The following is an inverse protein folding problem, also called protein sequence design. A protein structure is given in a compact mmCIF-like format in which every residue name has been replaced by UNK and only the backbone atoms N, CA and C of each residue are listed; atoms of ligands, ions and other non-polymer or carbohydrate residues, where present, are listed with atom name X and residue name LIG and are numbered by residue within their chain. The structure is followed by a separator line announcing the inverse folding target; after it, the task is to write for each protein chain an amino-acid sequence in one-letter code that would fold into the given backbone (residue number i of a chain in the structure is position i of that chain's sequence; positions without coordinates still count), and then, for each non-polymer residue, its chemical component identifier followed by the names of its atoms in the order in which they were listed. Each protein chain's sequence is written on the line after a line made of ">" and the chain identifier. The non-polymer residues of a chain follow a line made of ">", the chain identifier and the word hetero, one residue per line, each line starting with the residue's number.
data_IF_195896112824
#
_entry.id   IF_195896112824
#
_cell.length_a   1.000
_cell.length_b   1.000
_cell.length_c   1.000
_cell.angle_alpha   90.00
_cell.angle_beta   90.00
_cell.angle_gamma   90.00
#
_symmetry.space_group_name_H-M   'P 1'
#
loop_
_entity.id
_entity.type
_entity.pdbx_description
1 polymer ?
#
# COMPACT_ATOMS: atom_id res chain seq x y z
N UNK A 1 -22.27 -20.10 3.73
CA UNK A 1 -22.82 -18.76 3.17
C UNK A 1 -22.58 -18.96 1.79
N UNK A 2 -23.58 -18.67 0.89
CA UNK A 2 -23.39 -18.22 -0.42
C UNK A 2 -23.58 -16.93 -0.49
N UNK A 3 -22.87 -16.51 -1.13
CA UNK A 3 -22.82 -14.71 -1.84
C UNK A 3 -22.58 -14.89 -3.27
N UNK A 4 -23.69 -13.85 -3.60
CA UNK A 4 -23.14 -13.46 -5.68
C UNK A 4 -22.54 -12.07 -5.50
N UNK A 5 -21.20 -11.99 -5.82
CA UNK A 5 -20.89 -10.67 -6.17
C UNK A 5 -20.54 -10.45 -7.90
N UNK A 6 -21.16 -9.24 -8.42
CA UNK A 6 -20.68 -9.18 -9.89
C UNK A 6 -21.02 -10.39 -10.86
N UNK A 7 -22.13 -11.28 -10.44
CA UNK A 7 -22.62 -12.56 -11.08
C UNK A 7 -22.10 -13.94 -10.38
N UNK A 8 -20.45 -13.48 -9.90
CA UNK A 8 -20.19 -14.66 -9.09
C UNK A 8 -20.38 -15.38 -8.04
N UNK A 9 -20.96 -16.67 -7.75
CA UNK A 9 -21.15 -17.45 -6.62
C UNK A 9 -20.33 -17.54 -5.78
N UNK A 10 -20.17 -17.40 -4.94
CA UNK A 10 -19.27 -18.37 -3.75
C UNK A 10 -19.43 -18.66 -2.32
N UNK A 11 -18.79 -19.57 -2.04
CA UNK A 11 -19.19 -19.99 -0.62
C UNK A 11 -18.04 -19.39 0.55
N UNK A 12 -18.41 -18.69 1.34
CA UNK A 12 -17.74 -17.91 2.53
C UNK A 12 -18.26 -18.20 3.91
N UNK A 13 -16.86 -17.87 4.81
CA UNK A 13 -17.54 -18.39 6.64
C UNK A 13 -18.77 -17.34 6.81
N UNK A 14 -18.65 -17.30 7.91
CA UNK A 14 -19.98 -16.42 8.69
C UNK A 14 -18.68 -15.59 8.91
N UNK A 15 -19.14 -14.79 9.17
CA UNK A 15 -18.31 -12.87 9.44
C UNK A 15 -17.44 -12.34 8.84
N UNK A 16 -17.51 -13.01 7.37
CA UNK A 16 -16.50 -12.58 6.06
C UNK A 16 -17.25 -11.34 5.70
N UNK A 17 -15.93 -10.29 5.36
CA UNK A 17 -16.68 -8.89 5.08
C UNK A 17 -17.30 -9.07 3.16
N UNK A 18 -17.77 -8.43 2.85
CA UNK A 18 -17.83 -8.44 1.44
C UNK A 18 -16.65 -8.16 0.54
N UNK A 19 -15.88 -6.92 1.08
CA UNK A 19 -14.53 -7.30 0.67
C UNK A 19 -13.57 -8.17 0.73
N UNK A 20 -13.76 -8.72 1.90
CA UNK A 20 -12.85 -9.67 1.84
C UNK A 20 -13.54 -10.69 1.09
N UNK A 21 -14.87 -11.34 0.95
CA UNK A 21 -15.62 -12.30 0.23
C UNK A 21 -15.24 -12.07 -1.73
N UNK A 22 -15.02 -10.48 -2.01
CA UNK A 22 -14.33 -10.37 -3.07
C UNK A 22 -13.43 -10.59 -3.59
N UNK A 23 -12.46 -10.39 -2.37
CA UNK A 23 -10.96 -11.05 -2.59
C UNK A 23 -10.45 -12.16 -2.73
N UNK A 24 -11.75 -13.11 -2.41
CA UNK A 24 -11.62 -14.67 -2.53
C UNK A 24 -11.70 -14.31 -4.07
N UNK A 25 -12.83 -14.22 -4.75
CA UNK A 25 -12.61 -14.00 -6.31
C UNK A 25 -10.79 -13.51 -6.94
N UNK A 26 -10.86 -12.47 -6.50
CA UNK A 26 -9.92 -11.85 -6.93
C UNK A 26 -10.22 -10.36 -8.08
N UNK A 27 -9.21 -10.09 -9.18
CA UNK A 27 -9.43 -9.57 -10.43
C UNK A 27 -9.94 -7.99 -9.79
N UNK A 28 -10.74 -7.74 -10.61
CA UNK A 28 -11.33 -6.52 -11.08
C UNK A 28 -12.73 -6.00 -10.42
N UNK A 29 -13.04 -7.79 -9.79
CA UNK A 29 -14.74 -7.51 -8.89
C UNK A 29 -14.03 -6.95 -7.45
N UNK A 30 -12.51 -6.74 -7.13
CA UNK A 30 -12.54 -6.62 -5.89
C UNK A 30 -12.72 -4.86 -5.51
N UNK A 31 -13.48 -4.34 -4.76
CA UNK A 31 -13.73 -2.75 -4.55
C UNK A 31 -12.28 -2.61 -4.07
N UNK A 32 -11.73 -1.20 -4.46
CA UNK A 32 -10.76 -0.48 -3.55
C UNK A 32 -10.63 -0.03 -3.18
N UNK A 33 -9.86 -0.02 -1.96
CA UNK A 33 -9.91 0.39 -0.50
C UNK A 33 -8.66 1.20 0.00
N UNK A 34 -8.31 2.74 0.19
CA UNK A 34 -7.68 3.03 1.33
C UNK A 34 -7.31 3.14 2.80
N UNK A 35 -8.69 2.87 3.15
CA UNK A 35 -8.34 2.89 4.69
C UNK A 35 -8.60 1.08 5.03
N UNK A 36 -8.59 0.55 4.69
CA UNK A 36 -8.81 -1.31 5.20
C UNK A 36 -7.66 -1.56 5.14
N UNK A 37 -7.19 -2.46 5.82
CA UNK A 37 -6.18 -3.54 5.92
C UNK A 37 -6.51 -4.13 6.49
N UNK A 38 -5.96 -5.15 5.98
CA UNK A 38 -6.40 -6.86 6.51
C UNK A 38 -5.33 -7.35 8.08
N UNK A 39 -4.21 -7.06 8.25
CA UNK A 39 -3.84 -7.19 9.12
C UNK A 39 -3.91 -6.14 10.51
N UNK A 40 -4.42 -4.92 10.47
CA UNK A 40 -4.79 -4.28 11.41
C UNK A 40 -6.56 -4.20 11.51
N UNK A 41 -6.65 -5.10 12.87
CA UNK A 41 -7.75 -4.92 13.12
C UNK A 41 -8.70 -3.48 13.63
N UNK A 42 -10.09 -3.55 13.05
CA UNK A 42 -10.72 -2.40 12.68
C UNK A 42 -10.54 -1.72 12.05
N UNK A 43 -9.64 -1.32 11.56
CA UNK A 43 -9.00 -0.99 10.29
C UNK A 43 -10.25 -0.83 9.21
N UNK A 44 -10.81 0.41 8.45
CA UNK A 44 -11.91 0.18 7.37
C UNK A 44 -12.98 1.20 7.57
N UNK A 45 -13.54 1.74 6.74
CA UNK A 45 -15.00 2.70 7.24
C UNK A 45 -14.73 3.53 7.19
N UNK A 46 -13.45 4.38 6.85
CA UNK A 46 -12.86 6.35 6.77
C UNK A 46 -13.62 6.58 5.26
N UNK A 47 -12.45 5.73 4.08
CA UNK A 47 -12.65 6.50 3.44
C UNK A 47 -13.47 6.53 1.92
N UNK A 48 -14.52 5.35 2.11
CA UNK A 48 -15.50 5.08 1.67
C UNK A 48 -15.54 4.67 -0.37
N UNK A 49 -14.40 4.57 -0.12
CA UNK A 49 -13.77 4.19 -1.49
C UNK A 49 -14.50 2.92 -2.41
N UNK A 50 -14.56 2.17 -1.13
CA UNK A 50 -15.19 0.11 -1.33
C UNK A 50 -16.38 0.11 -1.28
N UNK A 51 -17.00 1.16 -1.69
CA UNK A 51 -19.06 1.36 -1.45
C UNK A 51 -19.34 0.67 -3.04
N UNK A 52 -20.24 -0.20 -2.39
CA UNK A 52 -20.96 -1.16 -3.32
C UNK A 52 -22.35 -1.50 -2.92
N UNK A 53 -23.37 -1.63 -3.65
CA UNK A 53 -24.89 -2.25 -3.67
C UNK A 53 -24.95 -3.47 -3.75
N UNK A 54 -26.11 -3.49 -2.62
CA UNK A 54 -26.78 -4.57 -2.44
C UNK A 54 -28.29 -4.58 -2.93
N UNK A 55 -28.41 -5.10 -4.18
CA UNK A 55 -29.39 -5.57 -4.68
C UNK A 55 -30.18 -6.40 -4.13
N UNK A 56 -29.72 -7.62 -2.77
CA UNK A 56 -30.51 -8.05 -2.13
C UNK A 56 -29.72 -8.63 -0.93
N UNK A 57 -30.40 -8.07 0.18
CA UNK A 57 -30.03 -8.70 1.75
C UNK A 57 -29.11 -9.92 1.75
N UNK A 58 -30.60 -10.80 1.85
CA UNK A 58 -30.30 -12.27 1.74
C UNK A 58 -31.04 -13.26 1.61
N UNK A 59 -31.69 -13.94 1.80
CA UNK A 59 -32.41 -15.26 1.35
C UNK A 59 -33.30 -14.92 2.62
N UNK A 60 -33.50 -14.45 3.59
CA UNK A 60 -34.42 -14.55 4.75
C UNK A 60 -35.14 -12.89 4.35
N UNK A 61 -34.39 -11.80 3.95
CA UNK A 61 -34.81 -10.52 3.78
C UNK A 61 -33.86 -10.26 2.49
N UNK A 62 -34.88 -10.66 0.91
CA UNK A 62 -34.27 -10.10 -0.12
C UNK A 62 -34.83 -8.23 -0.58
N UNK A 63 -34.79 -7.61 0.64
CA UNK A 63 -35.23 -6.42 0.35
C UNK A 63 -33.73 -5.91 0.04
N UNK A 64 -33.36 -4.78 -1.01
CA UNK A 64 -32.26 -4.07 -1.38
C UNK A 64 -32.01 -3.56 -0.34
N UNK A 65 -30.43 -2.94 -0.14
CA UNK A 65 -30.34 -2.16 1.02
C UNK A 65 -30.46 -0.44 0.42
N UNK A 66 -31.05 0.47 1.08
CA UNK A 66 -31.03 1.61 0.34
C UNK A 66 -29.95 2.53 0.32
N UNK A 67 -29.40 2.21 0.35
CA UNK A 67 -28.08 3.15 0.02
C UNK A 67 -26.64 2.31 0.14
N UNK A 68 -25.50 2.83 -0.52
CA UNK A 68 -24.70 2.18 -0.88
C UNK A 68 -23.69 1.85 0.43
N UNK A 69 -22.93 0.65 0.97
CA UNK A 69 -22.47 0.31 1.62
C UNK A 69 -20.92 -0.06 1.67
N UNK A 70 -20.31 -0.28 2.52
CA UNK A 70 -18.78 0.43 3.06
C UNK A 70 -18.59 -1.45 2.72
N UNK A 71 -17.99 -2.17 1.43
CA UNK A 71 -17.91 -3.44 1.77
C UNK A 71 -17.02 -4.12 3.11
N UNK A 72 -15.71 -2.89 2.85
CA UNK A 72 -14.56 -3.67 3.91
C UNK A 72 -15.35 -3.69 5.82
N UNK A 73 -16.57 -3.03 5.94
CA UNK A 73 -17.39 -3.18 7.57
C UNK A 73 -18.74 -4.24 7.28
N UNK A 74 -19.36 -4.26 6.25
CA UNK A 74 -20.40 -4.92 6.16
C UNK A 74 -20.40 -6.36 5.69
N UNK A 75 -20.71 -6.98 6.35
CA UNK A 75 -20.45 -8.52 6.68
C UNK A 75 -21.34 -9.21 5.89
N UNK A 76 -21.24 -10.15 4.86
CA UNK A 76 -21.82 -11.11 3.98
C UNK A 76 -23.28 -11.62 4.74
N UNK A 77 -24.46 -11.82 4.25
CA UNK A 77 -24.80 -12.81 4.50
C UNK A 77 -25.44 -13.92 3.40
N UNK A 78 -26.22 -15.08 4.02
CA UNK A 78 -26.63 -16.18 3.09
C UNK A 78 -28.19 -15.57 2.10
N UNK A 79 -27.70 -15.95 0.84
CA UNK A 79 -28.59 -15.23 -0.05
C UNK A 79 -28.01 -13.65 -0.72
N UNK A 80 -26.97 -13.36 -0.33
CA UNK A 80 -26.40 -11.70 -0.56
C UNK A 80 -25.83 -11.51 -2.05
N UNK A 81 -26.70 -10.37 -2.70
CA UNK A 81 -25.98 -10.36 -4.25
C UNK A 81 -26.02 -9.13 -4.20
N UNK A 82 -24.66 -8.57 -4.37
CA UNK A 82 -23.58 -7.45 -4.52
C UNK A 82 -23.79 -7.26 -5.63
N UNK A 83 -23.31 -5.70 -6.36
CA UNK A 83 -22.87 -5.24 -7.22
C UNK A 83 -21.55 -4.26 -7.18
N UNK A 84 -20.71 -4.31 -7.73
CA UNK A 84 -19.81 -3.57 -7.38
C UNK A 84 -19.24 -3.07 -9.22
N UNK A 85 -18.80 -3.87 -9.97
CA UNK A 85 -18.61 -3.14 -11.22
C UNK A 85 -19.62 -3.03 -11.98
N UNK A 86 -20.44 -4.10 -12.06
CA UNK A 86 -21.79 -4.26 -12.64
C UNK A 86 -22.76 -2.84 -12.13
N UNK A 87 -22.59 -2.34 -11.16
CA UNK A 87 -23.57 -1.10 -11.00
C UNK A 87 -23.25 0.31 -11.68
N UNK A 88 -23.57 1.05 -12.44
CA UNK A 88 -23.32 2.06 -12.81
C UNK A 88 -23.28 3.16 -11.78
N UNK A 89 -24.11 2.66 -10.61
CA UNK A 89 -24.02 4.39 -9.46
C UNK A 89 -23.41 3.55 -8.50
N UNK A 90 -22.81 2.67 -8.57
CA UNK A 90 -21.45 2.60 -7.38
C UNK A 90 -20.35 3.26 -8.62
N UNK A 91 -20.10 2.83 -9.54
CA UNK A 91 -18.67 3.60 -10.83
C UNK A 91 -19.32 5.13 -10.20
N UNK A 92 -20.35 5.82 -10.37
CA UNK A 92 -20.38 7.47 -10.52
C UNK A 92 -19.77 7.88 -9.09
N UNK A 93 -20.48 7.03 -7.82
CA UNK A 93 -20.22 7.25 -6.54
C UNK A 93 -18.86 7.35 -5.94
N UNK A 94 -18.06 6.70 -6.56
CA UNK A 94 -16.61 6.22 -6.16
C UNK A 94 -15.83 7.37 -7.05
N UNK A 95 -16.25 7.84 -8.54
CA UNK A 95 -15.93 8.78 -8.73
C UNK A 95 -15.98 10.38 -8.03
N UNK A 96 -16.70 10.50 -7.55
CA UNK A 96 -16.96 11.37 -6.12
C UNK A 96 -16.42 11.25 -4.89
N UNK A 97 -16.15 10.10 -4.44
CA UNK A 97 -15.18 9.67 -3.74
C UNK A 97 -14.09 10.19 -3.80
N UNK A 98 -13.39 9.54 -4.83
CA UNK A 98 -11.75 10.19 -5.60
C UNK A 98 -12.12 11.74 -5.31
N UNK A 99 -12.87 12.13 -5.99
CA UNK A 99 -12.74 13.76 -6.48
C UNK A 99 -12.48 14.14 -4.85
N UNK A 100 -13.32 13.78 -3.92
CA UNK A 100 -13.32 14.52 -2.32
C UNK A 100 -12.11 13.85 -1.62
N UNK A 101 -11.03 12.77 -2.03
CA UNK A 101 -10.29 12.41 -1.70
C UNK A 101 -8.91 13.66 -2.59
N UNK A 102 -8.81 13.95 -3.37
CA UNK A 102 -8.30 14.93 -4.19
C UNK A 102 -8.25 16.54 -3.42
N UNK A 103 -9.74 16.88 -3.38
CA UNK A 103 -10.25 18.76 -3.10
C UNK A 103 -9.10 19.12 -2.43
N UNK A 104 -8.63 18.30 -1.54
CA UNK A 104 -7.73 19.09 -0.42
C UNK A 104 -5.94 18.34 -0.55
N UNK A 105 -6.07 17.58 -1.62
CA UNK A 105 -4.46 17.05 -2.26
C UNK A 105 -3.79 18.30 -2.30
N UNK A 106 -2.28 18.21 -2.26
CA UNK A 106 -1.44 18.49 -2.91
C UNK A 106 -1.00 18.35 -4.28
N UNK A 107 -0.67 19.21 -5.63
CA UNK A 107 -0.62 18.57 -6.45
C UNK A 107 0.97 18.15 -6.65
N UNK A 108 1.82 17.76 -5.67
CA UNK A 108 3.01 17.36 -5.20
C UNK A 108 3.45 16.07 -5.97
N UNK A 109 2.64 15.27 -6.73
CA UNK A 109 3.36 14.16 -7.24
C UNK A 109 4.83 13.85 -7.84
N UNK A 110 4.84 15.08 -8.39
CA UNK A 110 6.92 15.19 -9.00
C UNK A 110 7.47 14.95 -8.46
N UNK A 111 7.15 15.73 -7.14
CA UNK A 111 8.11 15.78 -5.41
C UNK A 111 8.09 15.34 -4.49
N UNK A 112 7.09 14.02 -4.83
CA UNK A 112 6.36 12.86 -3.79
C UNK A 112 7.29 11.76 -3.89
N UNK A 113 7.89 11.26 -2.56
CA UNK A 113 8.76 9.78 -2.92
C UNK A 113 7.75 9.02 -3.33
N UNK A 114 6.38 8.71 -2.47
CA UNK A 114 5.50 7.76 -3.13
C UNK A 114 4.98 7.62 -4.81
N UNK A 115 5.70 8.79 -5.74
CA UNK A 115 5.11 8.66 -7.25
C UNK A 115 5.58 7.32 -7.64
N UNK A 116 4.69 6.31 -8.29
CA UNK A 116 4.74 5.53 -8.86
C UNK A 116 4.71 4.49 -8.04
N UNK A 117 4.05 4.39 -6.73
CA UNK A 117 3.85 3.21 -6.18
C UNK A 117 2.68 3.98 -4.87
N UNK A 118 2.05 4.76 -5.25
CA UNK A 118 1.29 5.78 -4.34
C UNK A 118 -0.37 5.41 -5.03
N UNK A 119 -1.36 4.38 -4.30
CA UNK A 119 -2.30 3.68 -4.14
C UNK A 119 -3.39 5.09 -4.59
N UNK A 120 -3.41 5.81 -4.40
CA UNK A 120 -4.02 7.32 -4.62
C UNK A 120 -4.03 7.68 -6.05
N UNK A 121 -2.88 7.46 -6.38
CA UNK A 121 -2.49 7.97 -7.45
C UNK A 121 -2.87 6.79 -8.78
N UNK A 122 -2.92 5.59 -8.28
CA UNK A 122 -3.80 4.48 -9.17
C UNK A 122 -5.26 4.03 -8.88
N UNK A 123 -5.79 4.81 -7.54
CA UNK A 123 -6.77 4.67 -7.50
C UNK A 123 -7.81 5.89 -8.34
N UNK A 124 -7.03 7.19 -8.46
CA UNK A 124 -7.21 8.61 -9.10
C UNK A 124 -7.26 8.22 -10.70
N UNK A 125 -6.22 7.48 -11.25
CA UNK A 125 -6.25 6.82 -12.53
C UNK A 125 -7.30 6.11 -13.17
N UNK A 126 -7.85 5.08 -12.08
CA UNK A 126 -8.72 3.85 -12.53
C UNK A 126 -10.05 4.53 -11.87
N UNK A 127 -9.72 4.91 -11.44
CA UNK A 127 -11.71 5.42 -11.08
C UNK A 127 -11.85 6.82 -10.50
N UNK A 128 -11.11 7.65 -11.04
CA UNK A 128 -11.32 9.51 -11.12
C UNK A 128 -11.60 10.09 -11.78
N UNK A 129 -12.11 11.18 -12.12
CA UNK A 129 -12.72 12.11 -13.18
C UNK A 129 -10.72 12.66 -13.64
N UNK A 130 -10.72 12.83 -14.82
CA UNK A 130 -9.93 13.38 -15.61
C UNK A 130 -9.57 14.53 -15.23
N UNK A 131 -10.46 15.77 -14.90
CA UNK A 131 -10.63 17.04 -14.70
C UNK A 131 -10.93 17.20 -13.30
N UNK A 132 -10.30 18.05 -12.66
CA UNK A 132 -10.96 18.74 -11.57
C UNK A 132 -12.06 19.72 -11.94
N UNK A 133 -13.10 19.73 -11.03
CA UNK A 133 -13.96 21.27 -11.18
C UNK A 133 -14.00 22.14 -9.52
N UNK A 134 -12.51 21.70 -8.82
CA UNK A 134 -12.40 22.52 -7.71
C UNK A 134 -11.20 23.36 -7.95
N UNK A 135 -11.86 24.68 -7.77
CA UNK A 135 -10.88 26.38 -7.89
C UNK A 135 -10.32 27.20 -6.91
N UNK A 136 -11.05 25.93 -5.12
CA UNK A 136 -11.04 27.27 -4.03
C UNK A 136 -9.03 26.35 -3.72
N UNK A 137 -8.86 27.32 -3.11
CA UNK A 137 -7.15 26.90 -2.20
C UNK A 137 -7.79 25.97 -1.40
N UNK A 138 -6.84 25.54 -1.37
CA UNK A 138 -6.54 23.81 -0.75
C UNK A 138 -6.19 24.22 0.62
N UNK A 139 -6.56 23.36 1.83
CA UNK A 139 -5.78 23.05 3.26
C UNK A 139 -4.46 23.32 3.09
N UNK A 140 -3.95 23.56 3.92
CA UNK A 140 -2.46 23.56 4.45
C UNK A 140 -2.05 23.06 5.83
N UNK A 141 -1.20 22.21 6.31
CA UNK A 141 -0.61 22.47 7.46
C UNK A 141 0.37 22.54 7.47
N UNK A 142 0.88 23.29 9.02
CA UNK A 142 2.49 23.45 9.57
C UNK A 142 3.36 22.17 9.46
N UNK A 143 4.43 22.03 8.86
CA UNK A 143 5.55 21.11 9.32
C UNK A 143 5.60 20.91 10.47
N UNK A 144 5.39 19.69 10.88
CA UNK A 144 6.05 19.15 12.07
C UNK A 144 7.74 18.10 12.16
N UNK A 145 8.26 18.34 13.01
CA UNK A 145 9.24 17.35 13.14
C UNK A 145 8.77 16.08 13.51
N UNK A 146 8.47 14.89 13.23
CA UNK A 146 8.56 13.61 14.19
C UNK A 146 9.28 12.09 14.33
N UNK A 147 10.51 12.79 14.47
CA UNK A 147 11.51 11.90 14.56
C UNK A 147 12.73 11.80 13.00
N UNK A 148 13.51 11.73 13.65
CA UNK A 148 14.74 10.93 12.43
C UNK A 148 14.58 10.04 11.19
N UNK A 149 13.57 9.45 11.47
CA UNK A 149 13.45 8.26 10.50
C UNK A 149 12.36 8.41 9.80
N UNK A 150 11.40 9.10 10.21
CA UNK A 150 10.11 9.06 9.43
C UNK A 150 9.81 10.97 9.04
N UNK A 151 9.46 10.79 7.77
CA UNK A 151 9.41 12.46 6.97
C UNK A 151 7.72 12.52 7.19
N UNK A 152 7.10 13.55 7.77
CA UNK A 152 5.61 13.34 7.75
C UNK A 152 5.56 15.35 6.83
N UNK A 153 4.56 14.48 5.48
CA UNK A 153 4.01 15.40 5.01
C UNK A 153 2.45 15.52 5.09
N UNK A 154 2.09 16.25 5.92
CA UNK A 154 0.69 16.24 6.75
C UNK A 154 -0.62 16.50 5.20
N UNK A 155 0.14 17.51 4.37
CA UNK A 155 -0.74 17.92 3.81
C UNK A 155 -1.23 16.57 2.48
N UNK A 156 -0.60 16.04 2.29
CA UNK A 156 -0.51 14.49 1.83
C UNK A 156 -1.53 13.91 2.05
N UNK A 157 -1.74 13.67 3.64
CA UNK A 157 -2.55 13.05 4.20
C UNK A 157 -3.92 12.65 3.96
N UNK A 158 -4.63 11.77 3.92
CA UNK A 158 -6.20 11.55 3.30
C UNK A 158 -7.02 11.11 4.63
N UNK A 159 -6.15 10.94 5.83
CA UNK A 159 -6.71 10.84 7.54
C UNK A 159 -7.42 9.11 6.89
N UNK A 160 -6.86 8.45 6.34
CA UNK A 160 -7.64 6.77 6.28
C UNK A 160 -7.14 6.07 7.55
N UNK A 161 -6.15 6.66 8.41
CA UNK A 161 -5.93 6.13 10.13
C UNK A 161 -5.23 4.76 9.96
N UNK A 162 -4.85 4.68 9.31
CA UNK A 162 -3.89 3.20 9.18
C UNK A 162 -2.21 3.13 9.67
N UNK A 163 -2.02 4.79 9.60
CA UNK A 163 -0.52 4.67 10.59
C UNK A 163 -0.76 4.47 12.55
N UNK A 164 -2.24 5.29 12.69
CA UNK A 164 -2.64 5.34 13.89
C UNK A 164 -2.69 4.04 14.54
N UNK A 165 -3.68 2.59 13.68
CA UNK A 165 -3.78 1.54 14.07
C UNK A 165 -2.37 0.83 14.00
N UNK A 166 -1.92 1.05 13.14
CA UNK A 166 -0.12 0.34 13.10
C UNK A 166 0.28 0.79 14.17
N UNK A 167 0.23 2.21 15.09
CA UNK A 167 1.17 2.14 16.11
C UNK A 167 -0.01 1.63 17.17
N UNK A 168 -0.88 1.52 17.34
CA UNK A 168 -1.69 1.46 18.37
C UNK A 168 -1.41 -0.50 18.50
N UNK A 169 -1.28 -0.88 17.48
CA UNK A 169 -1.83 -2.45 17.66
C UNK A 169 0.07 -2.86 17.54
N UNK A 170 1.07 -2.18 16.52
CA UNK A 170 2.50 -2.93 16.56
C UNK A 170 3.43 -2.17 17.56
N UNK A 171 3.10 -1.02 17.75
CA UNK A 171 4.12 -0.47 18.95
C UNK A 171 3.80 -0.92 20.68
N UNK A 172 4.42 -0.51 21.42
CA UNK A 172 4.25 -0.73 23.12
C UNK A 172 3.25 0.43 23.44
N UNK A 173 3.17 1.68 22.59
CA UNK A 173 2.59 2.81 23.06
C UNK A 173 2.31 3.99 21.88
N UNK A 174 1.02 4.04 21.23
CA UNK A 174 1.13 5.41 20.66
C UNK A 174 1.38 6.70 20.83
N UNK A 175 2.56 7.55 19.86
CA UNK A 175 3.01 8.89 20.15
C UNK A 175 2.30 9.90 19.36
N UNK A 176 1.86 9.32 17.72
CA UNK A 176 1.17 10.25 17.15
C UNK A 176 -0.37 9.84 16.98
N UNK A 177 -1.52 10.94 16.92
CA UNK A 177 -2.72 10.59 16.72
C UNK A 177 -3.55 11.32 16.22
N UNK A 178 -4.95 11.56 15.83
CA UNK A 178 -5.75 12.22 14.66
C UNK A 178 -5.81 13.87 15.47
N UNK A 179 -5.05 14.63 15.52
CA UNK A 179 -5.65 15.85 16.22
C UNK A 179 -7.08 16.81 15.53
N UNK A 180 -7.85 17.85 15.94
CA UNK A 180 -8.69 18.63 15.95
C UNK A 180 -10.01 17.86 15.05
N UNK A 181 -10.47 18.44 14.12
CA UNK A 181 -11.45 18.03 13.84
C UNK A 181 -11.91 17.96 12.43
N UNK A 182 -13.01 17.32 11.48
CA UNK A 182 -13.36 17.87 9.99
C UNK A 182 -11.98 18.31 9.01
N UNK A 183 -12.10 19.01 8.17
CA UNK A 183 -11.23 19.60 7.31
C UNK A 183 -9.87 19.87 8.04
N UNK A 184 -9.62 20.62 9.55
CA UNK A 184 -8.60 20.78 10.10
C UNK A 184 -7.86 19.78 10.57
N UNK A 185 -8.66 18.46 10.66
CA UNK A 185 -8.24 16.99 11.06
C UNK A 185 -6.40 16.85 10.74
N UNK A 186 -5.24 16.47 11.51
CA UNK A 186 -4.18 16.08 11.53
C UNK A 186 -3.96 15.00 12.33
N UNK A 187 -2.99 14.36 11.14
CA UNK A 187 -2.17 13.45 11.76
C UNK A 187 -1.06 14.25 12.43
N UNK A 188 -0.69 14.03 13.52
CA UNK A 188 0.36 14.51 14.85
C UNK A 188 0.64 14.58 15.99
N UNK A 189 1.81 14.85 16.46
CA UNK A 189 2.03 14.26 18.24
C UNK A 189 1.76 15.17 18.90
N UNK A 190 0.43 15.08 19.93
CA UNK A 190 0.35 15.90 21.10
C UNK A 190 1.84 16.92 21.66
N UNK A 191 2.19 16.42 21.91
CA UNK A 191 3.87 17.07 22.12
C UNK A 191 4.35 16.59 21.08
N UNK A 192 5.27 17.77 20.73
CA UNK A 192 6.26 17.79 19.73
C UNK A 192 8.06 16.09 20.11
N UNK A 193 7.21 15.48 20.54
CA UNK A 193 8.24 13.91 20.77
C UNK A 193 8.59 12.94 19.30
N UNK A 194 9.33 12.97 19.16
CA UNK A 194 9.76 12.07 18.49
C UNK A 194 9.18 10.32 18.12
N UNK A 195 8.81 10.18 16.92
CA UNK A 195 8.68 8.42 17.00
C UNK A 195 9.21 7.64 16.77
N UNK A 196 9.66 7.37 18.11
CA UNK A 196 11.03 6.50 18.34
C UNK A 196 10.57 5.29 18.86
N UNK A 197 9.80 4.53 18.70
CA UNK A 197 9.57 2.78 19.00
C UNK A 197 9.61 2.32 17.71
N UNK A 198 10.37 0.61 18.10
CA UNK A 198 10.96 -0.06 17.43
C UNK A 198 10.89 -0.69 16.32
N UNK A 199 8.98 -0.25 16.30
CA UNK A 199 8.42 -1.28 15.03
C UNK A 199 7.39 0.09 14.61
N UNK A 200 8.08 1.50 14.81
CA UNK A 200 7.14 2.72 13.66
C UNK A 200 7.17 3.02 12.53
N UNK A 201 8.40 2.33 11.93
CA UNK A 201 8.83 2.17 9.94
C UNK A 201 7.86 1.72 9.29
N UNK A 202 7.10 0.80 10.40
CA UNK A 202 5.76 -0.11 9.52
C UNK A 202 5.11 1.00 9.25
N UNK A 203 4.54 2.10 10.06
CA UNK A 203 3.68 3.25 9.78
C UNK A 203 4.17 3.86 7.72
N UNK A 204 5.25 3.89 7.70
CA UNK A 204 5.50 4.03 5.87
C UNK A 204 4.61 3.06 5.04
N UNK A 205 5.26 1.72 5.37
CA UNK A 205 4.44 0.67 4.78
C UNK A 205 2.69 0.79 4.54
N UNK A 206 2.14 0.51 5.52
CA UNK A 206 0.95 0.58 5.65
C UNK A 206 0.19 2.22 4.67
N UNK A 207 0.94 3.39 4.63
CA UNK A 207 0.77 4.35 4.08
C UNK A 207 0.42 4.18 2.66
N UNK A 208 -0.88 4.59 2.12
CA UNK A 208 -1.69 4.38 0.78
C UNK A 208 -0.98 5.48 -0.09
N UNK A 209 -0.52 6.65 0.93
CA UNK A 209 -0.38 8.00 -0.06
C UNK A 209 1.35 8.05 0.60
N UNK A 210 1.86 9.18 -0.58
CA UNK A 210 3.47 9.59 0.10
C UNK A 210 3.11 10.91 1.57
N UNK A 211 1.98 11.06 2.61
CA UNK A 211 2.46 11.58 4.05
C UNK A 211 3.57 10.78 4.68
N UNK A 212 3.76 9.90 4.80
CA UNK A 212 4.60 9.37 5.65
C UNK A 212 5.51 8.49 5.08
N UNK A 213 6.99 9.16 5.11
CA UNK A 213 7.86 8.47 3.64
C UNK A 213 9.55 8.45 4.31
N UNK A 214 10.03 7.35 4.29
CA UNK A 214 11.08 7.06 4.80
C UNK A 214 11.83 8.51 4.57
N UNK A 215 13.06 8.98 5.41
CA UNK A 215 13.82 9.75 5.42
C UNK A 215 15.59 9.06 4.88
N UNK A 216 15.58 8.16 5.29
CA UNK A 216 16.99 7.64 4.94
C UNK A 216 16.65 6.99 3.24
N UNK A 217 15.49 7.21 2.60
CA UNK A 217 15.30 6.91 1.20
C UNK A 217 15.12 7.79 0.24
N UNK A 218 14.07 8.64 1.19
CA UNK A 218 13.63 10.23 0.36
C UNK A 218 14.61 10.95 -0.72
N UNK A 219 14.57 11.17 -1.94
CA UNK A 219 14.95 11.68 -3.06
C UNK A 219 15.99 11.12 -3.56
N UNK A 220 16.86 9.78 -2.61
CA UNK A 220 17.92 8.81 -3.07
C UNK A 220 17.91 8.42 -4.25
N UNK A 221 16.44 7.58 -5.04
CA UNK A 221 15.68 7.23 -6.24
C UNK A 221 14.48 7.12 -6.48
N UNK A 222 14.25 6.65 -7.52
CA UNK A 222 12.14 6.62 -8.13
C UNK A 222 12.34 4.98 -8.14
N UNK A 223 11.38 4.49 -7.47
CA UNK A 223 10.97 3.14 -7.44
C UNK A 223 10.87 2.35 -8.52
N UNK A 224 10.85 2.97 -10.03
CA UNK A 224 11.11 2.81 -11.38
C UNK A 224 12.39 2.43 -12.20
N UNK A 225 12.98 3.17 -11.10
CA UNK A 225 14.43 2.67 -11.67
C UNK A 225 14.92 1.74 -10.55
N UNK A 226 14.89 0.92 -9.77
CA UNK A 226 15.14 0.06 -8.74
C UNK A 226 14.78 -0.93 -8.83
N UNK A 227 15.52 -2.22 -9.03
CA UNK A 227 15.47 -3.83 -9.12
C UNK A 227 15.12 -4.19 -7.64
N UNK A 228 13.53 -4.49 -7.03
CA UNK A 228 13.27 -5.21 -5.89
C UNK A 228 13.38 -6.66 -6.12
N UNK A 229 14.39 -7.03 -5.09
CA UNK A 229 14.36 -8.45 -4.66
C UNK A 229 14.19 -8.87 -3.30
N UNK A 230 13.54 -10.13 -3.10
CA UNK A 230 12.96 -10.65 -2.04
C UNK A 230 14.49 -11.43 -1.59
N UNK A 231 14.70 -10.77 0.11
CA UNK A 231 15.37 -11.72 0.60
C UNK A 231 15.20 -11.68 2.40
N UNK A 232 15.42 -12.19 2.97
CA UNK A 232 15.51 -12.72 4.53
C UNK A 232 16.86 -12.33 5.32
N UNK A 233 16.77 -12.19 6.46
CA UNK A 233 17.70 -12.36 7.77
C UNK A 233 17.32 -13.26 8.83
N UNK A 234 17.80 -13.38 9.89
CA UNK A 234 17.53 -14.33 10.78
C UNK A 234 17.63 -12.71 12.06
N UNK A 235 16.40 -12.23 12.32
CA UNK A 235 16.63 -10.60 13.29
C UNK A 235 16.52 -11.73 14.69
N UNK A 236 16.98 -10.98 15.73
CA UNK A 236 17.40 -11.34 17.08
C UNK A 236 16.30 -10.42 17.51
N UNK A 237 15.54 -9.10 17.03
CA UNK A 237 14.39 -8.37 17.66
C UNK A 237 13.26 -8.71 17.73
N UNK A 238 12.89 -9.39 18.52
CA UNK A 238 11.54 -9.93 19.41
C UNK A 238 10.10 -9.76 17.81
N UNK A 239 9.16 -10.16 17.65
CA UNK A 239 7.98 -9.58 16.85
C UNK A 239 8.75 -9.44 14.68
N UNK A 240 9.93 -9.50 15.48
CA UNK A 240 10.63 -9.26 13.89
C UNK A 240 10.52 -10.27 12.53
N UNK A 241 9.55 -10.26 11.51
CA UNK A 241 9.63 -11.50 11.02
C UNK A 241 11.30 -11.66 10.10
N UNK A 242 12.12 -11.01 9.94
CA UNK A 242 13.35 -10.64 8.97
C UNK A 242 12.66 -11.13 7.33
N UNK A 243 11.76 -10.97 7.23
CA UNK A 243 11.70 -10.97 5.31
C UNK A 243 11.21 -10.11 4.90
N UNK A 244 11.91 -9.40 3.48
CA UNK A 244 11.83 -7.94 3.43
C UNK A 244 11.77 -7.91 1.88
N UNK A 245 11.50 -6.86 1.30
CA UNK A 245 12.04 -6.74 -0.29
C UNK A 245 13.05 -5.28 -0.30
N UNK A 246 14.46 -5.88 -0.65
CA UNK A 246 15.02 -5.22 -1.18
C UNK A 246 15.02 -4.15 -2.10
N UNK A 247 15.40 -2.71 -1.85
CA UNK A 247 15.73 -1.78 -2.64
C UNK A 247 17.26 -1.49 -3.12
N UNK A 248 17.99 -1.89 -3.95
CA UNK A 248 19.50 -2.21 -3.86
C UNK A 248 20.13 -1.47 -5.00
N UNK A 249 21.02 -0.53 -4.83
CA UNK A 249 22.03 -0.51 -6.12
C UNK A 249 23.51 -0.76 -5.73
N UNK A 250 24.04 -1.66 -6.55
CA UNK A 250 24.89 -2.61 -6.34
C UNK A 250 25.01 -3.17 -4.81
N UNK A 251 26.32 -3.00 -4.12
CA UNK A 251 25.87 -3.42 -2.70
C UNK A 251 25.56 -2.75 -1.64
N UNK A 252 25.17 -1.55 -1.77
CA UNK A 252 24.31 -0.44 -1.23
C UNK A 252 22.62 -0.86 -0.99
N UNK A 253 22.13 -0.86 0.38
CA UNK A 253 20.63 -1.07 0.51
C UNK A 253 20.23 0.26 0.32
N UNK A 254 19.12 0.89 -1.05
CA UNK A 254 18.54 2.04 -0.29
C UNK A 254 17.96 2.33 0.81
N UNK A 255 16.73 0.97 0.46
CA UNK A 255 15.46 1.07 0.93
C UNK A 255 15.27 -0.64 1.48
N UNK A 256 14.71 -0.63 2.38
CA UNK A 256 13.62 -1.88 3.37
C UNK A 256 12.26 -1.57 3.07
N UNK A 257 11.37 -2.44 2.53
CA UNK A 257 10.03 -2.59 3.04
C UNK A 257 9.56 -4.19 3.51
N UNK A 258 8.80 -4.05 4.18
CA UNK A 258 7.86 -5.79 4.49
C UNK A 258 7.58 -5.95 2.99
N UNK A 259 7.57 -7.34 2.62
CA UNK A 259 6.88 -8.26 1.71
C UNK A 259 5.69 -7.82 2.04
N UNK A 260 4.82 -7.48 0.33
CA UNK A 260 3.82 -6.60 0.50
C UNK A 260 2.81 -7.91 -0.62
N UNK A 261 1.19 -8.52 -0.31
CA UNK A 261 0.27 -9.51 -0.86
C UNK A 261 -0.04 -8.36 -2.26
N UNK A 262 -0.39 -9.17 -3.47
CA UNK A 262 -1.45 -8.79 -4.15
C UNK A 262 -2.39 -7.28 -4.00
N UNK A 263 -2.58 -7.25 -2.75
CA UNK A 263 -3.38 -6.07 -2.25
C UNK A 263 -2.53 -4.62 -1.68
N UNK A 264 -0.99 -5.24 -1.78
CA UNK A 264 -0.27 -4.15 -1.31
C UNK A 264 -0.49 -3.86 0.01
N UNK A 265 -0.60 -5.19 1.00
CA UNK A 265 -0.82 -4.75 2.35
C UNK A 265 0.23 -5.82 2.74
N UNK A 266 1.32 -5.59 4.23
CA UNK A 266 2.17 -5.97 4.78
C UNK A 266 2.15 -7.45 5.20
N UNK A 267 2.61 -8.27 4.88
CA UNK A 267 2.16 -9.55 4.89
C UNK A 267 2.52 -10.29 6.46
N UNK A 268 4.10 -9.29 6.59
CA UNK A 268 4.80 -9.75 8.56
C UNK A 268 5.93 -8.42 8.53
N UNK A 269 5.35 -7.74 9.83
CA UNK A 269 5.91 -6.27 10.45
C UNK A 269 7.67 -6.78 10.50
N UNK A 270 8.77 -5.58 10.02
CA UNK A 270 9.57 -5.58 10.08
C UNK A 270 10.20 -4.59 11.65
N UNK A 271 11.18 -4.50 12.52
CA UNK A 271 11.59 -3.82 12.75
C UNK A 271 12.78 -2.65 12.44
N UNK A 272 12.90 -1.69 13.38
CA UNK A 272 13.45 -0.75 12.73
C UNK A 272 14.35 -0.78 12.45
N UNK A 273 15.32 -1.66 12.88
CA UNK A 273 16.91 -2.20 12.58
C UNK A 273 16.97 -2.42 11.46
N UNK A 274 15.87 -4.17 11.04
CA UNK A 274 16.05 -4.45 9.69
C UNK A 274 15.26 -3.41 8.44
N UNK A 275 14.69 -2.37 8.75
CA UNK A 275 14.28 -1.04 7.98
C UNK A 275 15.16 -0.10 7.39
N UNK A 276 16.06 0.25 9.05
CA UNK A 276 16.95 1.63 8.72
C UNK A 276 18.33 1.07 8.99
N UNK A 277 19.05 0.27 9.66
CA UNK A 277 20.28 0.10 9.96
C UNK A 277 20.97 -0.79 9.07
N UNK A 278 20.31 -1.91 8.21
CA UNK A 278 20.93 -3.19 7.53
C UNK A 278 20.74 -2.14 6.10
N UNK A 279 21.94 -1.41 5.44
CA UNK A 279 22.07 -0.93 4.69
C UNK A 279 22.44 -1.63 3.34
N UNK A 280 23.30 -2.79 4.11
CA UNK A 280 24.42 -3.48 2.51
C UNK A 280 23.80 -4.48 2.52
N UNK A 281 23.96 -5.25 1.40
CA UNK A 281 22.97 -6.53 0.50
C UNK A 281 24.43 -7.82 1.48
N UNK A 282 24.94 -7.79 1.82
CA UNK A 282 25.88 -8.62 2.74
C UNK A 282 24.91 -8.77 3.85
N UNK A 283 24.08 -8.02 4.30
CA UNK A 283 23.55 -8.03 5.48
C UNK A 283 21.92 -9.30 5.47
N UNK A 284 21.67 -9.59 4.06
CA UNK A 284 20.89 -10.44 3.62
C UNK A 284 20.93 -11.39 3.24
N UNK A 285 20.07 -12.46 2.98
CA UNK A 285 20.26 -13.75 2.02
C UNK A 285 18.93 -13.23 1.19
N UNK A 286 19.38 -13.10 -0.32
CA UNK A 286 18.26 -12.67 -1.61
C UNK A 286 18.22 -14.15 -1.66
N UNK A 287 16.78 -14.44 -2.44
CA UNK A 287 15.98 -14.96 -2.50
C UNK A 287 15.76 -15.31 -4.18
N UNK A 288 15.12 -14.07 -4.38
CA UNK A 288 15.20 -13.80 -5.50
C UNK A 288 14.49 -12.63 -6.07
N UNK A 289 14.39 -12.32 -7.57
CA UNK A 289 13.97 -10.82 -8.25
C UNK A 289 11.90 -11.17 -6.77
N UNK A 290 11.57 -9.96 -6.93
CA UNK A 290 10.15 -9.67 -6.14
C UNK A 290 9.27 -9.92 -7.56
N UNK A 291 8.48 -10.22 -7.60
CA UNK A 291 7.35 -10.35 -8.73
C UNK A 291 6.83 -9.06 -8.58
N UNK A 292 6.76 -8.38 -9.42
CA UNK A 292 5.81 -7.22 -9.82
C UNK A 292 4.61 -7.32 -10.65
N UNK A 293 3.55 -6.87 -10.35
CA UNK A 293 2.50 -6.52 -11.46
C UNK A 293 2.76 -5.65 -12.87
N UNK A 294 2.82 -6.45 -13.67
CA UNK A 294 2.82 -6.04 -15.34
C UNK A 294 2.31 -4.36 -15.17
N UNK A 295 0.92 -3.63 -14.77
CA UNK A 295 0.43 -2.86 -14.99
C UNK A 295 0.96 -1.97 -13.70
N UNK A 296 2.10 -2.07 -12.72
CA UNK A 296 2.78 -1.66 -12.06
C UNK A 296 3.78 -0.47 -12.85
N UNK A 297 3.94 0.80 -13.10
CA UNK A 297 5.22 1.50 -13.32
C UNK A 297 6.82 1.17 -13.07
N UNK A 298 6.67 0.11 -12.05
CA UNK A 298 8.04 -0.70 -11.76
C UNK A 298 7.80 -1.78 -12.71
N UNK A 299 7.07 -2.14 -13.23
CA UNK A 299 7.55 -3.77 -14.10
C UNK A 299 8.10 -2.56 -15.57
N UNK A 300 7.91 -1.31 -15.70
CA UNK A 300 8.20 -0.38 -17.28
C UNK A 300 9.81 -1.28 -17.71
N UNK A 301 10.71 -1.33 -16.67
CA UNK A 301 12.20 -1.98 -17.14
C UNK A 301 11.78 -3.38 -16.71
N UNK A 302 11.12 -3.92 -17.54
CA UNK A 302 11.25 -5.57 -17.96
C UNK A 302 12.11 -6.45 -17.17
N UNK A 303 12.04 -6.27 -15.72
CA UNK A 303 13.01 -7.33 -14.77
C UNK A 303 12.75 -8.66 -15.28
N UNK A 304 11.93 -8.93 -14.98
CA UNK A 304 11.76 -10.69 -15.31
C UNK A 304 12.41 -11.26 -16.69
N UNK A 305 13.16 -10.50 -17.65
CA UNK A 305 14.05 -10.59 -18.23
C UNK A 305 15.73 -10.72 -18.10
N UNK A 306 15.89 -10.35 -16.39
CA UNK A 306 16.81 -10.66 -15.74
C UNK A 306 17.70 -11.61 -15.70
N UNK A 307 18.91 -11.29 -16.95
CA UNK A 307 19.88 -12.64 -17.03
C UNK A 307 20.42 -12.63 -15.43
N UNK A 308 21.03 -13.82 -15.42
CA UNK A 308 21.61 -13.96 -13.87
C UNK A 308 22.08 -12.70 -12.99
N UNK A 309 21.89 -11.92 -12.17
CA UNK A 309 22.55 -10.74 -12.05
C UNK A 309 24.15 -11.30 -11.26
N UNK A 310 25.01 -10.53 -11.72
CA UNK A 310 26.46 -11.05 -10.84
C UNK A 310 26.13 -11.90 -9.40
N UNK A 311 26.78 -12.60 -9.40
CA UNK A 311 26.96 -13.74 -8.55
C UNK A 311 27.39 -13.09 -7.69
N UNK A 312 27.21 -12.78 -6.49
CA UNK A 312 27.95 -12.09 -5.66
C UNK A 312 29.32 -13.35 -4.92
N UNK A 313 29.09 -14.59 -5.49
CA UNK A 313 30.02 -15.44 -5.23
C UNK A 313 30.77 -16.40 -6.36
N UNK A 314 31.77 -16.34 -6.82
CA UNK A 314 32.36 -16.45 -8.09
C UNK A 314 31.84 -17.99 -8.45
N UNK A 315 30.85 -18.48 -9.65
CA UNK A 315 30.50 -19.01 -9.99
C UNK A 315 31.10 -19.01 -11.81
N UNK A 316 31.93 -19.91 -12.17
CA UNK A 316 32.86 -19.85 -13.18
C UNK A 316 31.58 -19.82 -14.76
N UNK A 317 30.85 -20.86 -14.39
CA UNK A 317 29.62 -20.98 -15.85
C UNK A 317 29.05 -19.49 -15.96
N UNK A 318 28.35 -19.04 -14.77
CA UNK A 318 27.78 -17.99 -15.05
C UNK A 318 28.40 -16.40 -15.49
N UNK A 319 30.19 -16.54 -15.06
CA UNK A 319 30.83 -15.67 -15.51
C UNK A 319 31.31 -15.70 -17.15
N UNK A 320 31.48 -16.93 -17.43
CA UNK A 320 31.84 -16.96 -19.11
C UNK A 320 30.45 -16.70 -19.72
N UNK A 321 29.61 -17.56 -19.16
CA UNK A 321 27.76 -16.84 -19.92
C UNK A 321 28.33 -15.31 -20.28
N UNK A 322 28.15 -14.67 -18.79
CA UNK A 322 28.13 -13.20 -19.16
C UNK A 322 29.11 -12.30 -20.04
N UNK A 323 30.40 -12.81 -19.98
CA UNK A 323 31.42 -12.36 -21.15
C UNK A 323 30.83 -12.43 -22.68
N UNK A 324 30.77 -13.79 -23.08
CA UNK A 324 30.13 -14.10 -24.62
C UNK A 324 28.97 -13.22 -24.92
N UNK A 325 27.70 -12.81 -23.83
CA UNK A 325 26.73 -11.76 -23.83
C UNK A 325 27.54 -10.44 -24.33
N UNK A 326 27.69 -10.16 -23.57
CA UNK A 326 28.67 -8.32 -23.49
C UNK A 326 29.60 -8.26 -24.56
N UNK A 327 29.90 -9.38 -25.44
CA UNK A 327 31.09 -9.30 -26.73
C UNK A 327 29.91 -9.13 -27.79
N UNK A 328 28.71 -9.74 -27.75
CA UNK A 328 27.72 -9.71 -28.35
C UNK A 328 26.81 -8.50 -28.49
N UNK A 329 26.35 -7.57 -27.33
CA UNK A 329 26.06 -6.28 -27.54
C UNK A 329 27.03 -5.19 -27.90
N UNK A 330 28.28 -5.25 -27.74
CA UNK A 330 29.32 -4.23 -27.98
C UNK A 330 29.67 -4.52 -30.19
N UNK A 331 28.95 -5.45 -30.41
CA UNK A 331 29.28 -5.52 -31.98
C UNK A 331 27.96 -4.71 -32.65
N UNK A 332 27.18 -4.14 -32.11
CA UNK A 332 25.78 -3.32 -32.50
C UNK A 332 25.82 -1.96 -32.24
#
# INVERSE_FOLDING_TARGET
>A
MKVTIDNISIEVEAGTTILNAARMIGGDIVPPAMCYYSKLQGSGGKCRTCLVKVSQGSEKDPRPMPKLVASCRTTVMDGMVVQNITSPEVIEARKGVVEMLLINHPLDCPVCDQAGECHLQDLGYEHGAAKTRYEFDRRTFDKIDIGDKIQLHMTRCILCYRCVFTADQITDHRIHGILNRGDHSEISTYIQKAVDNDFSGNVIDVCPVGALTDKTFRFKNRVWFTKPVEAHRDCETEGCCGKVTLWYKGEDVIRVTGRKDEYGEVEEFICNTCRFDKKKTADWVIEGPRKVSNKSVISANHYETLKPLPVVKANPLLQEANKEQFERETRL
#
